data_IF_725305302164
#
_entry.id   IF_725305302164
#
_cell.length_a   1.000
_cell.length_b   1.000
_cell.length_c   1.000
_cell.angle_alpha   90.00
_cell.angle_beta   90.00
_cell.angle_gamma   90.00
#
_symmetry.space_group_name_H-M   'P 1'
#
loop_
_entity.id
_entity.type
_entity.pdbx_description
1 polymer ?
#
# COMPACT_ATOMS: atom_id res chain seq x y z
N UNK A 1 6.42 16.14 -3.25
CA UNK A 1 5.29 15.86 -3.22
C UNK A 1 4.90 13.93 -2.49
N UNK A 2 3.97 14.64 -1.90
CA UNK A 2 2.98 13.29 -0.81
C UNK A 2 2.18 12.52 -1.25
N UNK A 3 1.89 10.93 -1.69
CA UNK A 3 1.13 10.48 -2.28
C UNK A 3 0.71 9.21 -0.75
N UNK A 4 -0.29 9.31 -0.97
CA UNK A 4 -0.92 7.95 -0.03
C UNK A 4 -1.76 7.00 -0.47
N UNK A 5 -1.46 5.40 -0.02
CA UNK A 5 -2.39 4.67 -0.26
C UNK A 5 -3.04 4.26 0.31
N UNK A 6 -4.62 3.73 -0.05
CA UNK A 6 -5.41 3.47 0.57
C UNK A 6 -6.28 2.52 0.49
N UNK A 7 -6.29 1.17 1.75
CA UNK A 7 -7.21 0.27 1.54
C UNK A 7 -8.29 0.15 2.53
N UNK A 8 -8.51 -1.12 2.60
CA UNK A 8 -9.91 -0.80 4.04
C UNK A 8 -8.98 -1.30 5.04
N UNK A 9 -8.01 -2.09 5.54
CA UNK A 9 -7.29 -2.56 7.20
C UNK A 9 -6.19 -1.49 7.24
N UNK A 10 -5.37 -1.37 6.30
CA UNK A 10 -4.42 -1.06 5.94
C UNK A 10 -3.11 -1.72 6.57
N UNK A 11 -3.72 -3.54 6.19
CA UNK A 11 -2.83 -4.36 6.53
C UNK A 11 -1.68 -5.12 5.66
N UNK A 12 -2.08 -5.05 4.39
CA UNK A 12 -1.44 -6.20 3.01
C UNK A 12 -1.74 -4.93 2.20
N UNK A 13 -1.73 -4.87 1.17
CA UNK A 13 -1.97 -3.91 -0.09
C UNK A 13 -1.78 -2.40 0.29
N UNK A 14 -1.65 -1.81 0.79
CA UNK A 14 -1.31 -0.32 0.81
C UNK A 14 -0.38 -0.59 1.97
N UNK A 15 0.52 -1.93 2.79
CA UNK A 15 1.38 -1.80 3.31
C UNK A 15 2.75 -2.51 1.99
N UNK A 16 1.96 -2.78 1.18
CA UNK A 16 3.21 -3.42 0.10
C UNK A 16 3.37 -2.63 -0.77
N UNK A 17 2.55 -1.91 -1.17
CA UNK A 17 2.29 -0.52 -1.42
C UNK A 17 3.18 0.71 -1.24
N UNK A 18 3.14 1.18 0.04
CA UNK A 18 3.93 2.08 0.47
C UNK A 18 5.55 1.63 0.90
N UNK A 19 5.79 0.67 1.12
CA UNK A 19 7.24 -0.43 1.34
C UNK A 19 7.82 -0.38 0.00
N UNK A 20 7.21 -0.95 -0.81
CA UNK A 20 7.62 -0.27 -2.15
C UNK A 20 7.80 0.67 -2.64
N UNK A 21 7.18 1.70 -2.68
CA UNK A 21 7.03 3.04 -3.18
C UNK A 21 8.30 3.61 -2.56
N UNK A 22 8.25 3.21 -1.14
CA UNK A 22 10.11 4.56 -0.46
C UNK A 22 11.09 3.55 -0.79
N UNK A 23 11.17 2.15 -0.80
CA UNK A 23 12.53 1.83 -1.29
C UNK A 23 12.42 2.17 -2.79
N UNK A 24 11.66 2.32 -3.56
CA UNK A 24 12.13 2.97 -4.82
C UNK A 24 12.26 3.99 -5.27
N UNK A 25 11.33 5.34 -4.69
CA UNK A 25 11.43 6.03 -5.13
C UNK A 25 11.35 7.06 -3.34
N UNK A 26 11.79 6.67 -2.55
CA UNK A 26 11.67 7.40 -1.30
C UNK A 26 12.58 8.34 -1.19
N UNK A 27 13.80 8.80 -1.44
CA UNK A 27 14.37 9.73 -2.33
C UNK A 27 14.08 10.95 -2.64
N UNK A 28 12.69 10.73 -3.74
CA UNK A 28 11.64 11.89 -4.62
C UNK A 28 11.00 12.16 -4.42
N UNK A 29 9.52 11.41 -3.49
CA UNK A 29 8.58 11.93 -2.91
C UNK A 29 8.25 10.82 -1.41
N UNK A 30 7.38 11.45 -0.43
CA UNK A 30 7.30 11.06 0.45
C UNK A 30 5.87 9.93 0.67
N UNK A 31 5.69 8.82 0.63
CA UNK A 31 5.03 7.91 0.81
C UNK A 31 4.03 7.35 1.94
N UNK A 32 3.18 7.43 2.22
CA UNK A 32 2.00 7.04 3.16
C UNK A 32 0.78 5.37 2.79
N UNK A 33 0.35 5.30 4.25
CA UNK A 33 -0.34 4.27 3.36
C UNK A 33 -1.28 4.54 5.17
N UNK A 34 -2.77 4.16 4.34
CA UNK A 34 -4.04 4.40 5.89
C UNK A 34 -5.50 3.25 5.35
N UNK A 35 -5.38 3.07 6.33
CA UNK A 35 -7.27 2.43 5.81
C UNK A 35 -8.31 2.79 6.75
N UNK A 36 -9.36 2.63 6.37
CA UNK A 36 -10.71 3.29 7.25
C UNK A 36 -11.51 2.72 8.33
N UNK A 37 -10.59 1.05 8.53
CA UNK A 37 -10.51 0.24 9.44
C UNK A 37 -9.72 -0.76 9.75
N UNK A 38 -8.32 0.61 10.71
CA UNK A 38 -7.27 -0.39 10.75
C UNK A 38 -7.34 -1.17 11.74
N UNK A 39 -6.27 -2.20 11.43
CA UNK A 39 -6.23 -3.74 11.99
C UNK A 39 -4.65 -3.66 12.36
N UNK A 40 -3.74 -4.14 11.78
CA UNK A 40 -2.47 -4.68 12.33
C UNK A 40 -1.62 -4.78 10.70
N UNK A 41 -0.57 -4.72 10.51
CA UNK A 41 0.61 -5.16 9.48
C UNK A 41 -0.06 -6.61 9.49
N UNK A 42 0.08 -7.01 8.33
CA UNK A 42 -0.07 -8.55 8.14
C UNK A 42 1.56 -8.99 8.16
N UNK A 43 1.94 -9.76 9.12
CA UNK A 43 3.08 -10.78 9.17
C UNK A 43 3.45 -11.06 7.51
N UNK A 44 2.73 -11.68 6.99
CA UNK A 44 3.39 -12.05 5.32
C UNK A 44 3.37 -10.80 4.54
N UNK A 45 2.79 -9.76 4.78
CA UNK A 45 3.56 -8.75 4.05
C UNK A 45 4.40 -8.24 4.25
N UNK A 46 5.03 -8.16 5.71
CA UNK A 46 6.47 -8.50 6.17
C UNK A 46 7.33 -9.05 5.51
N UNK A 47 7.10 -10.37 5.37
CA UNK A 47 7.95 -11.66 5.10
C UNK A 47 8.37 -11.56 3.24
N UNK A 48 7.40 -11.23 2.50
CA UNK A 48 7.61 -11.25 1.30
C UNK A 48 7.91 -10.25 1.09
N UNK A 49 8.30 -8.98 1.57
CA UNK A 49 8.93 -7.28 1.48
C UNK A 49 10.32 -7.83 1.67
N UNK A 50 10.52 -8.56 2.84
CA UNK A 50 11.65 -8.64 3.56
C UNK A 50 12.53 -9.63 2.44
N UNK A 51 12.21 -10.74 1.86
CA UNK A 51 12.63 -11.48 0.69
C UNK A 51 13.59 -10.69 -0.37
N UNK A 52 13.17 -9.20 -0.60
CA UNK A 52 13.45 -8.79 -1.49
C UNK A 52 14.08 -7.15 -1.00
N UNK A 53 14.63 -7.62 0.55
CA UNK A 53 15.41 -6.67 1.20
C UNK A 53 14.64 -5.44 1.60
N UNK A 54 13.24 -5.38 1.22
CA UNK A 54 12.59 -4.25 2.04
C UNK A 54 12.42 -4.67 3.62
N UNK A 55 12.16 -3.26 4.03
CA UNK A 55 11.87 -3.53 5.61
C UNK A 55 10.65 -2.79 5.99
N UNK A 56 9.53 -3.51 6.34
CA UNK A 56 8.77 -2.70 7.03
C UNK A 56 8.33 -2.46 8.74
N UNK A 57 9.39 -3.47 9.07
CA UNK A 57 9.30 -3.64 10.51
C UNK A 57 8.58 -2.93 11.23
N UNK A 58 9.06 -1.70 10.97
CA UNK A 58 9.00 -0.03 11.62
C UNK A 58 7.50 0.31 10.86
N UNK A 59 6.39 -0.23 10.69
CA UNK A 59 5.17 0.01 9.52
C UNK A 59 4.09 -0.11 11.29
N UNK A 60 3.20 0.73 10.94
CA UNK A 60 1.81 0.49 11.57
C UNK A 60 0.48 0.36 10.95
N UNK A 61 -0.54 -0.24 11.35
CA UNK A 61 -1.87 0.34 10.61
C UNK A 61 -2.31 1.53 11.06
N UNK A 62 -2.89 2.18 10.14
CA UNK A 62 -3.13 3.41 10.91
C UNK A 62 -4.62 4.02 10.14
N UNK A 63 -5.38 4.68 10.82
CA UNK A 63 -6.21 5.55 9.88
C UNK A 63 -6.05 6.91 9.18
N UNK A 64 -6.32 7.26 8.15
CA UNK A 64 -6.04 8.48 7.23
C UNK A 64 -6.43 9.52 8.71
N UNK A 65 -7.05 9.61 9.59
CA UNK A 65 -6.99 10.24 10.64
C UNK A 65 -5.54 10.63 11.67
N UNK A 66 -4.56 9.62 11.86
CA UNK A 66 -3.89 9.29 12.63
C UNK A 66 -2.39 9.61 11.82
N UNK A 67 -2.65 10.37 10.79
CA UNK A 67 -1.26 10.60 9.66
C UNK A 67 -0.97 12.27 9.92
N UNK A 68 0.21 12.41 10.13
CA UNK A 68 0.71 13.47 10.75
C UNK A 68 0.38 14.53 9.23
N UNK A 69 0.55 14.30 8.27
CA UNK A 69 0.54 14.96 6.73
C UNK A 69 -1.62 14.72 6.08
N UNK A 70 -1.66 16.03 6.12
CA UNK A 70 -2.71 15.97 5.69
C UNK A 70 -3.55 16.10 4.32
N UNK A 71 -2.25 16.41 3.37
CA UNK A 71 -2.44 17.17 1.91
C UNK A 71 -1.29 16.44 1.24
N UNK A 72 -2.31 15.92 0.50
CA UNK A 72 -1.61 14.64 -0.57
C UNK A 72 -1.84 15.29 -2.02
N UNK A 73 -0.83 14.99 -2.64
CA UNK A 73 -0.76 15.05 -4.49
C UNK A 73 -1.70 14.20 -5.27
N UNK A 74 -1.50 12.79 -4.69
CA UNK A 74 -2.08 11.53 -4.97
C UNK A 74 -2.44 10.91 -4.04
N UNK A 75 -3.84 10.15 -3.94
CA UNK A 75 -4.61 9.57 -3.15
C UNK A 75 -4.95 8.17 -3.99
N UNK A 76 -4.29 6.91 -3.53
CA UNK A 76 -4.34 5.64 -4.67
C UNK A 76 -5.18 5.09 -3.99
N UNK A 77 -6.02 4.37 -4.04
CA UNK A 77 -7.43 3.43 -3.92
C UNK A 77 -6.76 2.40 -4.12
N UNK A 78 -6.82 1.13 -3.44
CA UNK A 78 -5.96 -0.34 -3.97
C UNK A 78 -7.38 -1.31 -3.83
N UNK A 79 -8.47 -1.24 -3.25
CA UNK A 79 -9.17 -1.72 -3.09
C UNK A 79 -10.06 -2.69 -4.35
N UNK A 80 -10.04 -3.85 -4.49
CA UNK A 80 -10.91 -4.18 -5.80
C UNK A 80 -12.06 -4.68 -6.03
N UNK A 81 -13.17 -5.69 -4.64
CA UNK A 81 -14.37 -6.18 -4.27
C UNK A 81 -15.02 -5.10 -3.53
N UNK A 82 -14.38 -4.69 -2.57
CA UNK A 82 -14.94 -4.25 -0.99
C UNK A 82 -14.72 -3.00 -1.19
N UNK A 83 -15.77 -2.25 -0.61
CA UNK A 83 -15.85 -0.81 -0.21
C UNK A 83 -14.76 -0.40 0.03
N UNK A 84 -14.03 0.81 -1.17
CA UNK A 84 -13.32 1.55 -0.99
C UNK A 84 -13.47 2.75 0.25
N UNK A 85 -12.25 3.16 0.66
CA UNK A 85 -12.63 4.22 1.67
C UNK A 85 -12.29 5.21 0.89
N UNK A 86 -12.97 6.40 1.47
CA UNK A 86 -13.00 8.13 0.65
C UNK A 86 -12.29 8.97 1.23
N UNK A 87 -11.36 9.37 0.21
CA UNK A 87 -10.09 10.65 1.02
C UNK A 87 -11.33 11.79 0.39
N UNK A 88 -11.59 12.87 1.85
CA UNK A 88 -12.32 13.93 1.53
C UNK A 88 -11.08 14.76 1.33
N UNK A 89 -9.66 14.96 0.76
CA UNK A 89 -9.33 16.22 1.47
C UNK A 89 -9.21 16.73 -0.42
N UNK A 90 -8.67 17.65 -0.78
CA UNK A 90 -7.84 18.31 -2.30
C UNK A 90 -7.22 17.28 -2.69
N UNK A 91 -7.34 16.42 -3.80
CA UNK A 91 -6.06 15.97 -4.15
C UNK A 91 -6.78 15.03 -5.47
N UNK A 92 -5.33 14.65 -6.46
CA UNK A 92 -5.74 14.18 -7.46
C UNK A 92 -5.88 12.17 -7.09
N UNK A 93 -7.10 12.00 -7.22
CA UNK A 93 -7.52 10.37 -6.87
C UNK A 93 -7.49 9.61 -8.27
N UNK A 94 -6.49 8.66 -7.68
CA UNK A 94 -6.29 7.24 -8.53
C UNK A 94 -6.78 6.03 -8.30
N UNK A 95 -6.90 4.93 -8.80
CA UNK A 95 -7.45 3.87 -8.59
C UNK A 95 -6.95 2.62 -8.71
N UNK A 96 -6.23 1.58 -8.14
CA UNK A 96 -5.59 0.59 -8.76
C UNK A 96 -5.93 -0.17 -8.08
N UNK A 97 -7.13 -1.05 -8.42
CA UNK A 97 -7.45 -1.82 -7.91
C UNK A 97 -6.58 -3.32 -8.04
N UNK A 98 -6.63 -4.20 -6.28
CA UNK A 98 -5.74 -5.26 -6.77
C UNK A 98 -6.36 -6.03 -5.47
N UNK A 99 -6.60 -7.36 -6.17
CA UNK A 99 -7.60 -8.36 -4.89
C UNK A 99 -6.45 -8.36 -3.64
N UNK A 100 -7.17 -8.77 -2.49
CA UNK A 100 -6.92 -8.70 -1.42
C UNK A 100 -6.10 -9.94 -1.35
N UNK A 101 -4.42 -10.08 -0.73
CA UNK A 101 -3.89 -11.68 -0.88
C UNK A 101 -4.16 -12.21 0.46
N UNK A 102 -4.80 -11.53 1.37
CA UNK A 102 -5.22 -11.92 2.80
C UNK A 102 -6.38 -12.89 2.07
N UNK A 103 -6.90 -13.91 3.65
CA UNK A 103 -8.19 -14.58 3.57
C UNK A 103 -7.76 -15.92 2.78
N UNK A 104 -6.69 -16.07 2.39
CA UNK A 104 -6.31 -17.46 2.02
C UNK A 104 -6.21 -18.86 3.18
N UNK A 105 -6.31 -19.57 3.51
CA UNK A 105 -6.04 -20.49 4.82
C UNK A 105 -5.17 -21.38 5.07
N UNK A 106 -4.74 -21.87 3.77
CA UNK A 106 -3.72 -22.60 3.41
C UNK A 106 -2.33 -21.70 3.74
N UNK A 107 -1.33 -22.13 4.44
CA UNK A 107 -0.19 -21.11 4.82
C UNK A 107 0.66 -21.08 3.55
N UNK A 108 0.75 -21.94 3.22
CA UNK A 108 1.93 -22.44 1.62
C UNK A 108 0.90 -20.93 0.35
N UNK A 109 -0.12 -21.31 0.41
CA UNK A 109 -1.44 -20.82 -1.14
C UNK A 109 -1.19 -19.11 -0.22
N UNK A 110 -1.32 -18.50 0.82
CA UNK A 110 -1.45 -17.30 1.69
C UNK A 110 0.12 -16.43 0.64
N UNK A 111 0.94 -17.17 1.61
CA UNK A 111 2.77 -16.96 0.91
C UNK A 111 2.62 -16.95 -0.25
N UNK A 112 2.18 -17.49 -1.60
CA UNK A 112 2.24 -17.62 -2.69
C UNK A 112 1.50 -16.22 -3.54
N UNK A 113 0.01 -15.90 -3.35
CA UNK A 113 -0.75 -15.28 -3.02
C UNK A 113 -0.36 -13.49 -2.44
N UNK A 114 0.50 -13.69 -1.83
CA UNK A 114 1.54 -12.90 -0.98
C UNK A 114 2.70 -11.96 -1.82
N UNK A 115 3.32 -13.27 -2.13
CA UNK A 115 4.31 -12.70 -3.46
C UNK A 115 3.88 -12.58 -4.65
N UNK A 116 3.17 -12.76 -5.33
CA UNK A 116 2.46 -12.59 -6.38
C UNK A 116 2.13 -10.73 -6.25
N UNK A 117 1.14 -10.78 -5.54
CA UNK A 117 0.95 -9.46 -4.94
C UNK A 117 1.61 -8.58 -4.93
N UNK A 118 2.65 -8.71 -4.14
CA UNK A 118 3.90 -8.07 -3.82
C UNK A 118 4.64 -7.53 -5.69
N UNK A 119 4.97 -8.58 -5.87
CA UNK A 119 5.71 -8.45 -7.76
C UNK A 119 4.56 -7.62 -8.66
N UNK A 120 3.02 -7.60 -8.29
CA UNK A 120 2.44 -7.03 -9.11
C UNK A 120 2.38 -5.65 -9.08
N UNK A 121 2.43 -5.54 -7.60
CA UNK A 121 2.83 -4.05 -7.19
C UNK A 121 3.87 -3.62 -7.24
N UNK A 122 4.91 -4.02 -7.62
CA UNK A 122 6.21 -3.37 -7.72
C UNK A 122 6.64 -3.39 -9.26
N UNK A 123 5.50 -4.24 -9.89
CA UNK A 123 5.62 -3.50 -11.75
C UNK A 123 4.10 -2.68 -12.05
N UNK A 124 3.80 -2.11 -11.04
CA UNK A 124 2.70 -1.09 -11.43
C UNK A 124 3.46 -0.04 -10.91
N UNK A 125 3.89 0.13 -10.09
CA UNK A 125 4.32 1.47 -9.02
C UNK A 125 5.82 1.82 -9.97
N UNK A 126 6.79 0.35 -10.74
CA UNK A 126 7.75 1.09 -11.37
C UNK A 126 7.29 2.08 -12.50
N UNK A 127 6.46 1.25 -13.57
CA UNK A 127 5.73 2.20 -14.40
C UNK A 127 4.94 3.14 -14.05
N UNK A 128 4.12 3.10 -12.74
CA UNK A 128 3.55 4.73 -12.58
C UNK A 128 3.60 5.69 -12.16
N UNK A 129 4.74 5.00 -11.00
CA UNK A 129 4.75 6.52 -9.88
C UNK A 129 5.86 7.27 -10.42
N UNK A 130 7.58 7.09 -11.71
CA UNK A 130 7.49 8.21 -12.38
C UNK A 130 7.03 8.93 -13.04
N UNK A 131 5.86 8.69 -13.72
CA UNK A 131 4.69 9.50 -14.55
C UNK A 131 4.07 10.35 -13.68
N UNK A 132 3.80 10.63 -12.22
CA UNK A 132 3.50 11.28 -11.23
C UNK A 132 4.13 11.93 -10.44
N UNK A 133 5.66 11.71 -10.68
CA UNK A 133 6.68 12.31 -10.13
C UNK A 133 6.95 13.77 -11.22
N UNK A 134 6.52 13.51 -12.47
CA UNK A 134 6.94 14.93 -14.32
C UNK A 134 6.55 16.05 -13.12
#
# INVERSE_FOLDING_TARGET
MNILFMCVANSARSQLAEGLAKAMFGNKASFYSAGSIPSKVNPLAVKVLQEISVDITGHSSKSVEDIPQKEFDYVITLCAEEVCPVFLGKTTKLHWPFQDPAGEKKPELAEKNFRRTRDLFKEKIESEIPNLLK
#
